data_IF_984357413912
#
_entry.id   IF_984357413912
#
_cell.length_a   1.000
_cell.length_b   1.000
_cell.length_c   1.000
_cell.angle_alpha   90.00
_cell.angle_beta   90.00
_cell.angle_gamma   90.00
#
_symmetry.space_group_name_H-M   'P 1'
#
loop_
_entity.id
_entity.type
_entity.pdbx_description
1 polymer ?
#
# COMPACT_ATOMS: atom_id res chain seq x y z
N UNK A 1 -34.39 6.94 -2.39
CA UNK A 1 -33.24 7.38 -2.19
C UNK A 1 -32.74 5.92 -1.64
N UNK A 2 -32.16 5.17 -3.00
CA UNK A 2 -31.21 3.78 -2.81
C UNK A 2 -30.28 3.93 -3.57
N UNK A 3 -30.10 5.05 -4.65
CA UNK A 3 -29.06 4.72 -5.36
C UNK A 3 -27.71 4.97 -5.27
N UNK A 4 -27.63 6.33 -3.94
CA UNK A 4 -26.58 6.97 -3.46
C UNK A 4 -25.55 5.41 -2.82
N UNK A 5 -25.70 4.92 -2.14
CA UNK A 5 -25.02 3.63 -1.16
C UNK A 5 -24.62 2.78 -2.33
N UNK A 6 -25.12 2.49 -3.61
CA UNK A 6 -24.46 1.12 -4.39
C UNK A 6 -23.34 1.81 -5.22
N UNK A 7 -23.74 3.26 -5.92
CA UNK A 7 -22.49 3.75 -6.62
C UNK A 7 -21.28 3.54 -5.56
N UNK A 8 -21.31 3.76 -3.98
CA UNK A 8 -19.65 4.20 -2.80
C UNK A 8 -19.02 2.89 -2.75
N UNK A 9 -19.97 1.57 -2.93
CA UNK A 9 -19.69 0.21 -2.64
C UNK A 9 -18.80 -0.26 -4.33
N UNK A 10 -19.50 -0.38 -5.53
CA UNK A 10 -18.92 0.05 -6.39
C UNK A 10 -17.55 0.66 -6.69
N UNK A 11 -17.46 1.85 -6.43
CA UNK A 11 -15.91 2.46 -6.45
C UNK A 11 -15.04 1.98 -5.37
N UNK A 12 -15.50 1.35 -4.26
CA UNK A 12 -14.87 1.13 -3.40
C UNK A 12 -14.25 -0.34 -3.52
N UNK A 13 -14.59 -1.42 -4.04
CA UNK A 13 -14.51 -2.77 -4.68
C UNK A 13 -13.31 -2.36 -6.02
N UNK A 14 -14.10 -1.66 -7.06
CA UNK A 14 -13.56 -1.49 -8.34
C UNK A 14 -11.74 -0.40 -7.42
N UNK A 15 -11.69 -0.21 -6.43
CA UNK A 15 -10.65 0.51 -5.63
C UNK A 15 -9.81 -0.20 -5.17
N UNK A 16 -10.02 -1.27 -4.28
CA UNK A 16 -9.73 -2.14 -3.72
C UNK A 16 -8.76 -3.03 -5.01
N UNK A 17 -9.53 -3.74 -6.46
CA UNK A 17 -8.99 -4.51 -7.27
C UNK A 17 -7.81 -3.57 -7.64
N UNK A 18 -8.22 -2.24 -7.99
CA UNK A 18 -6.86 -1.79 -8.42
C UNK A 18 -5.42 -1.65 -7.62
N UNK A 19 -5.87 -1.71 -6.18
CA UNK A 19 -4.07 -1.74 -5.01
C UNK A 19 -3.51 -3.28 -5.52
N UNK A 20 -4.94 -4.09 -5.72
CA UNK A 20 -3.91 -5.62 -5.53
C UNK A 20 -3.45 -5.70 -6.70
N UNK A 21 -4.08 -5.44 -7.85
CA UNK A 21 -3.10 -5.27 -9.59
C UNK A 21 -1.64 -4.70 -9.24
N UNK A 22 -2.02 -3.50 -8.73
CA UNK A 22 -0.57 -2.67 -8.59
C UNK A 22 0.47 -3.56 -7.78
N UNK A 23 0.33 -4.02 -6.37
CA UNK A 23 0.65 -5.05 -5.56
C UNK A 23 1.72 -5.96 -6.05
N UNK A 24 0.97 -6.98 -6.71
CA UNK A 24 1.03 -8.10 -8.06
C UNK A 24 1.70 -7.42 -9.01
N UNK A 25 1.84 -6.46 -9.92
CA UNK A 25 2.59 -5.70 -10.67
C UNK A 25 3.78 -5.94 -9.70
N UNK A 26 3.92 -5.14 -8.62
CA UNK A 26 4.81 -4.45 -8.12
C UNK A 26 6.15 -5.83 -7.43
N UNK A 27 5.28 -6.58 -6.89
CA UNK A 27 6.18 -7.88 -6.73
C UNK A 27 6.60 -8.81 -7.70
N UNK A 28 5.66 -8.39 -8.59
CA UNK A 28 6.80 -9.30 -9.84
C UNK A 28 7.58 -8.59 -10.73
N UNK A 29 7.65 -7.28 -10.86
CA UNK A 29 8.56 -6.12 -11.74
C UNK A 29 9.62 -5.72 -10.91
N UNK A 30 9.53 -5.74 -9.73
CA UNK A 30 10.18 -4.61 -8.93
C UNK A 30 10.69 -5.51 -7.84
N UNK A 31 12.22 -5.92 -7.87
CA UNK A 31 12.39 -6.85 -6.57
C UNK A 31 12.89 -5.92 -5.41
N UNK A 32 13.05 -4.94 -5.60
CA UNK A 32 12.95 -4.12 -4.12
C UNK A 32 11.86 -4.14 -3.31
N UNK A 33 10.22 -4.30 -4.45
CA UNK A 33 9.36 -4.30 -3.77
C UNK A 33 8.94 -6.07 -3.30
N UNK A 34 9.63 -6.74 -4.14
CA UNK A 34 9.14 -8.46 -3.65
C UNK A 34 9.92 -8.16 -2.12
N UNK A 35 11.02 -8.19 -2.13
CA UNK A 35 11.81 -8.09 -1.02
C UNK A 35 10.85 -7.39 0.34
N UNK A 36 10.69 -5.95 0.10
CA UNK A 36 9.48 -5.47 1.31
C UNK A 36 8.44 -6.00 1.31
N UNK A 37 7.44 -6.97 0.19
CA UNK A 37 6.35 -7.53 0.37
C UNK A 37 6.77 -9.16 1.06
N UNK A 38 7.99 -9.74 0.77
CA UNK A 38 8.37 -11.02 1.95
C UNK A 38 8.63 -10.70 3.62
N UNK A 39 8.30 -9.28 3.78
CA UNK A 39 8.09 -8.91 5.13
C UNK A 39 6.51 -8.96 5.71
N UNK A 40 6.27 -10.00 6.56
CA UNK A 40 4.83 -9.93 7.28
C UNK A 40 4.55 -8.35 7.42
N UNK A 41 5.10 -7.54 8.68
CA UNK A 41 5.00 -6.58 9.13
C UNK A 41 4.42 -5.41 8.22
N UNK A 42 5.32 -5.76 6.84
CA UNK A 42 5.00 -4.42 5.62
C UNK A 42 3.70 -5.12 4.78
N UNK A 43 2.94 -6.66 4.86
CA UNK A 43 2.62 -6.87 4.41
C UNK A 43 0.91 -6.59 4.76
N UNK A 44 0.60 -6.67 5.50
CA UNK A 44 0.08 -6.42 6.58
C UNK A 44 -0.76 -5.06 6.45
N UNK A 45 0.44 -3.45 6.31
CA UNK A 45 0.19 -2.29 6.00
C UNK A 45 -0.28 -2.36 4.58
N UNK A 46 -0.03 -2.58 3.51
CA UNK A 46 -0.48 -2.78 1.79
C UNK A 46 -1.64 -3.27 2.07
N UNK A 47 -2.34 -4.15 2.96
CA UNK A 47 -3.94 -4.94 3.24
C UNK A 47 -4.77 -3.75 4.39
N UNK A 48 -3.94 -3.08 5.00
CA UNK A 48 -4.52 -2.50 6.11
C UNK A 48 -4.32 -1.06 6.56
N UNK A 49 -3.32 -0.49 5.99
CA UNK A 49 -3.41 1.37 6.10
C UNK A 49 -3.31 1.81 4.69
N UNK A 50 -4.92 2.53 4.85
CA UNK A 50 -5.50 3.49 3.74
C UNK A 50 -4.19 4.34 3.38
N UNK A 51 -3.29 5.13 4.56
CA UNK A 51 -2.16 6.29 3.68
C UNK A 51 -1.49 5.30 2.93
N UNK A 52 -0.82 3.95 3.00
CA UNK A 52 0.01 3.24 2.37
C UNK A 52 -0.61 2.94 0.96
N UNK A 53 -1.86 2.33 0.69
CA UNK A 53 -2.92 2.42 0.02
C UNK A 53 -3.15 3.32 -1.02
N UNK A 54 -3.46 4.42 -0.01
CA UNK A 54 -3.27 5.61 -1.26
C UNK A 54 -2.25 6.15 -2.21
N UNK A 55 -1.24 5.88 -1.51
CA UNK A 55 0.37 6.13 -2.02
C UNK A 55 0.49 5.32 -3.39
N UNK A 56 0.36 3.92 -3.15
CA UNK A 56 0.00 3.33 -4.31
C UNK A 56 -0.30 2.91 -5.71
N UNK A 57 -1.65 4.28 -5.28
CA UNK A 57 -2.70 4.30 -6.68
C UNK A 57 -1.98 5.93 -6.74
N UNK A 58 -1.47 6.80 -6.20
CA UNK A 58 -0.89 7.37 -6.67
C UNK A 58 0.11 7.54 -7.92
N UNK A 59 -0.37 7.81 -9.12
CA UNK A 59 0.95 7.84 -10.40
C UNK A 59 2.37 8.51 -10.55
N UNK A 60 2.40 9.64 -9.81
CA UNK A 60 3.70 10.33 -9.85
C UNK A 60 4.07 10.20 -8.62
N UNK A 61 3.89 9.81 -7.25
CA UNK A 61 4.45 9.16 -6.35
C UNK A 61 5.12 8.06 -6.80
N UNK A 62 4.28 6.83 -7.52
CA UNK A 62 4.85 5.54 -7.66
C UNK A 62 6.23 5.83 -8.68
N UNK A 63 5.26 6.74 -9.85
CA UNK A 63 6.87 6.97 -10.64
C UNK A 63 8.31 7.19 -9.76
N UNK A 64 8.04 8.22 -9.36
CA UNK A 64 9.14 8.69 -8.22
C UNK A 64 9.61 7.28 -7.31
N UNK A 65 9.01 6.13 -6.53
CA UNK A 65 9.94 5.14 -6.45
C UNK A 65 10.33 4.28 -7.29
N UNK A 66 9.36 4.23 -8.84
CA UNK A 66 10.22 3.69 -9.38
C UNK A 66 11.99 3.60 -10.34
N UNK A 67 11.56 5.24 -10.32
CA UNK A 67 13.08 5.78 -10.89
C UNK A 67 14.18 6.43 -9.88
N UNK A 68 14.18 6.58 -8.52
CA UNK A 68 14.79 7.02 -7.15
C UNK A 68 14.94 6.07 -6.00
N UNK A 69 15.99 5.72 -5.78
CA UNK A 69 16.30 4.95 -4.49
C UNK A 69 16.25 5.84 -3.49
N UNK A 70 16.34 7.00 -3.40
CA UNK A 70 15.86 7.74 -2.10
C UNK A 70 14.69 7.77 -1.72
N UNK A 71 13.68 8.11 -3.26
CA UNK A 71 12.47 7.72 -2.82
C UNK A 71 11.85 6.29 -2.01
N UNK A 72 12.24 5.07 -2.78
CA UNK A 72 12.61 4.14 -2.09
C UNK A 72 13.00 3.80 -0.82
N UNK A 73 14.23 4.31 -0.02
CA UNK A 73 14.65 4.36 1.15
C UNK A 73 13.47 4.99 2.11
N UNK A 74 13.04 6.30 1.64
CA UNK A 74 12.27 7.16 2.74
C UNK A 74 10.27 6.57 2.16
N UNK A 75 10.13 5.70 1.83
CA UNK A 75 9.06 4.83 1.72
C UNK A 75 9.23 3.19 2.70
N UNK A 76 10.58 2.86 2.42
CA UNK A 76 10.63 1.84 3.67
C UNK A 76 10.84 2.38 5.49
N UNK A 77 11.53 3.78 5.23
CA UNK A 77 11.39 4.15 6.74
C UNK A 77 9.98 4.93 7.18
N UNK A 78 9.04 4.97 6.41
CA UNK A 78 7.74 5.23 6.45
C UNK A 78 7.12 4.14 7.12
N UNK A 79 7.41 2.84 6.15
CA UNK A 79 6.52 1.63 6.18
C UNK A 79 7.05 0.76 8.05
N UNK A 80 8.37 1.29 8.00
CA UNK A 80 9.20 0.75 9.44
C UNK A 80 8.28 1.44 10.58
N UNK A 81 8.06 2.78 10.32
CA UNK A 81 7.69 3.58 11.34
C UNK A 81 6.29 3.23 11.54
N UNK A 82 5.35 2.95 10.64
CA UNK A 82 3.97 2.60 10.50
C UNK A 82 4.06 0.94 11.14
N UNK A 83 5.10 0.42 10.85
CA UNK A 83 5.02 -1.25 11.08
C UNK A 83 5.22 -0.98 12.70
N UNK A 84 6.31 -0.04 13.47
CA UNK A 84 6.45 -0.09 14.76
C UNK A 84 5.27 0.62 15.42
N UNK A 85 4.35 1.31 14.66
CA UNK A 85 3.37 1.76 15.68
C UNK A 85 2.09 0.71 15.77
N UNK A 86 1.99 -0.13 14.46
CA UNK A 86 0.78 -1.17 14.96
C UNK A 86 1.29 -2.08 15.96
N UNK A 87 2.76 -2.52 16.19
CA UNK A 87 3.17 -3.08 16.86
C UNK A 87 3.32 -3.31 18.21
N UNK A 88 3.07 -1.68 18.68
CA UNK A 88 3.08 -1.11 20.15
C UNK A 88 1.80 -1.00 20.85
N UNK A 89 0.30 -1.75 19.93
CA UNK A 89 -0.96 -1.36 20.07
C UNK A 89 -0.71 -3.28 21.55
N UNK A 90 -0.45 -2.98 22.49
CA UNK A 90 -0.81 -4.64 23.43
C UNK A 90 -2.22 -4.45 23.57
N UNK A 91 -2.87 -5.66 23.46
CA UNK A 91 -4.27 -6.31 23.06
C UNK A 91 -4.94 -5.61 24.84
N UNK A 92 -5.81 -4.91 24.99
CA UNK A 92 -6.65 -4.51 26.16
C UNK A 92 -8.27 -5.43 25.92
#
# INVERSE_FOLDING_TARGET
MLEVFVSSREDAEGRERRIDRRIKKLVKEQEWFELLYQEERYRSLFHSNSQVREKLLDRKYMRALEQSVHERQLFQRELDELALLVSQVPNQ
#
